data_IF_078385409063
#
_entry.id   IF_078385409063
#
_cell.length_a   1.000
_cell.length_b   1.000
_cell.length_c   1.000
_cell.angle_alpha   90.00
_cell.angle_beta   90.00
_cell.angle_gamma   90.00
#
_symmetry.space_group_name_H-M   'P 1'
#
loop_
_entity.id
_entity.type
_entity.pdbx_description
1 polymer ?
#
# COMPACT_ATOMS: atom_id res chain seq x y z
N UNK A 1 11.18 4.69 -3.32
CA UNK A 1 10.78 5.64 -3.11
C UNK A 1 9.67 4.99 -2.09
N UNK A 2 8.74 4.29 -2.50
CA UNK A 2 7.33 3.64 -1.85
C UNK A 2 8.03 2.18 -1.15
N UNK A 3 9.67 1.79 -1.78
CA UNK A 3 9.76 0.47 -0.65
C UNK A 3 10.02 0.90 0.89
N UNK A 4 10.11 1.83 1.39
CA UNK A 4 10.40 1.67 2.93
C UNK A 4 8.73 1.53 3.75
N UNK A 5 7.58 1.29 2.91
CA UNK A 5 6.73 0.99 3.44
C UNK A 5 6.78 -0.27 3.39
N UNK A 6 7.11 -1.17 2.89
CA UNK A 6 7.93 -2.60 3.03
C UNK A 6 8.89 -3.05 3.41
N UNK A 7 9.95 -2.28 3.96
CA UNK A 7 10.55 -2.30 4.78
C UNK A 7 9.79 -2.15 6.51
N UNK A 8 9.23 -1.43 6.50
CA UNK A 8 8.75 -0.91 7.46
C UNK A 8 7.38 -1.69 7.95
N UNK A 9 6.78 -2.30 6.93
CA UNK A 9 5.66 -3.24 7.45
C UNK A 9 6.52 -4.71 7.74
N UNK A 10 7.35 -4.85 7.18
CA UNK A 10 7.95 -6.25 7.58
C UNK A 10 8.96 -6.07 8.98
N UNK A 11 9.47 -5.02 9.16
CA UNK A 11 10.22 -5.16 10.15
C UNK A 11 8.95 -4.95 12.00
N UNK A 12 7.56 -4.44 11.45
CA UNK A 12 7.01 -4.48 12.39
C UNK A 12 5.97 -5.86 11.99
N UNK A 13 6.47 -6.94 11.37
CA UNK A 13 5.73 -8.18 11.54
C UNK A 13 4.71 -8.74 10.95
N UNK A 14 4.00 -7.53 9.97
CA UNK A 14 3.59 -7.46 9.09
C UNK A 14 1.97 -7.80 9.20
N UNK A 15 1.26 -7.62 10.48
CA UNK A 15 -0.02 -7.34 11.38
C UNK A 15 -0.61 -6.28 11.27
N UNK A 16 -1.75 -6.21 12.11
CA UNK A 16 -2.39 -4.89 12.43
C UNK A 16 -1.78 -3.55 12.18
N UNK A 17 -0.66 -3.90 13.65
CA UNK A 17 -0.03 -2.86 14.01
C UNK A 17 0.83 -1.93 12.98
N UNK A 18 1.45 -3.21 12.08
CA UNK A 18 2.41 -2.92 11.20
C UNK A 18 1.96 -2.08 9.83
N UNK A 19 0.57 -2.65 9.68
CA UNK A 19 -0.35 -1.96 8.47
C UNK A 19 -0.77 -0.04 9.34
N UNK A 20 -0.87 -0.07 10.45
CA UNK A 20 -1.39 1.38 10.73
C UNK A 20 -0.14 1.58 10.48
N UNK A 21 0.84 1.52 10.79
CA UNK A 21 2.09 2.42 10.83
C UNK A 21 2.81 3.04 9.34
N UNK A 22 2.51 2.16 8.50
CA UNK A 22 2.72 2.19 7.24
C UNK A 22 1.59 3.16 6.64
N UNK A 23 -0.06 2.65 7.06
CA UNK A 23 -0.69 3.72 7.00
C UNK A 23 -0.03 5.27 7.08
N UNK A 24 0.27 5.87 8.38
CA UNK A 24 0.69 6.78 8.80
C UNK A 24 1.98 7.24 7.94
N UNK A 25 2.70 6.84 7.84
CA UNK A 25 3.78 7.12 7.26
C UNK A 25 3.66 7.41 6.07
N UNK A 26 2.81 6.91 5.21
CA UNK A 26 2.51 6.92 3.84
C UNK A 26 1.36 8.36 3.49
N UNK A 27 0.75 8.43 4.91
CA UNK A 27 0.08 9.88 4.53
C UNK A 27 0.95 11.10 4.87
N UNK A 28 1.90 10.75 5.99
CA UNK A 28 2.63 11.53 6.00
C UNK A 28 3.96 11.79 5.13
N UNK A 29 4.01 10.88 3.84
CA UNK A 29 4.46 11.41 2.51
C UNK A 29 3.58 12.20 1.40
N UNK A 30 2.37 11.74 1.62
CA UNK A 30 1.48 12.52 0.86
C UNK A 30 1.41 14.00 1.04
N UNK A 31 1.88 14.53 2.19
CA UNK A 31 1.98 15.77 2.05
C UNK A 31 3.11 16.19 1.96
N UNK A 32 4.18 15.65 1.92
CA UNK A 32 5.21 15.90 1.41
C UNK A 32 6.06 15.63 0.18
N UNK A 33 5.24 14.64 -0.70
CA UNK A 33 5.71 15.09 -2.12
C UNK A 33 3.94 14.94 -2.97
N UNK A 34 4.41 15.85 -2.93
CA UNK A 34 2.85 16.08 -4.54
C UNK A 34 3.10 15.33 -5.59
N UNK A 35 4.27 15.32 -6.01
CA UNK A 35 4.54 14.34 -7.73
C UNK A 35 3.49 13.13 -7.35
N UNK A 36 3.72 12.41 -6.19
CA UNK A 36 3.18 10.97 -5.52
C UNK A 36 2.03 11.29 -4.46
N UNK A 37 1.78 12.06 -4.41
CA UNK A 37 0.51 12.16 -3.64
C UNK A 37 -0.38 11.40 -3.48
N UNK A 38 -0.92 11.09 -4.85
CA UNK A 38 -1.74 10.06 -4.88
C UNK A 38 -1.58 8.66 -4.61
N UNK A 39 -0.09 8.25 -5.46
CA UNK A 39 0.09 7.00 -5.10
C UNK A 39 0.61 6.37 -3.46
N UNK A 40 1.00 7.60 -2.68
CA UNK A 40 1.13 7.30 -1.26
C UNK A 40 -0.51 7.60 -0.81
N UNK A 41 -1.55 8.35 -0.59
CA UNK A 41 -2.34 8.44 -0.68
C UNK A 41 -3.50 7.13 -0.72
N UNK A 42 -3.21 6.78 -1.57
CA UNK A 42 -3.97 5.30 -2.40
C UNK A 42 -3.13 4.23 -1.22
N UNK A 43 -1.65 4.02 -1.47
CA UNK A 43 -1.30 3.11 -0.30
C UNK A 43 -1.49 3.20 1.42
N UNK A 44 -1.75 4.23 1.65
CA UNK A 44 -1.96 4.39 2.73
C UNK A 44 -3.71 4.51 3.14
N UNK A 45 -5.05 4.76 2.74
CA UNK A 45 -5.57 4.14 2.68
C UNK A 45 -6.13 2.47 2.37
N UNK A 46 -5.61 1.72 1.36
CA UNK A 46 -5.67 0.74 1.49
C UNK A 46 -4.99 0.14 2.86
N UNK A 47 -3.95 0.53 3.45
CA UNK A 47 -2.96 -0.32 4.68
C UNK A 47 -4.49 0.04 5.48
N UNK A 48 -5.06 1.30 5.55
CA UNK A 48 -6.07 1.72 6.56
C UNK A 48 -7.28 1.09 6.57
N UNK A 49 -7.64 0.70 5.17
CA UNK A 49 -9.19 -0.23 5.02
C UNK A 49 -8.47 -1.52 5.28
N UNK A 50 -7.36 -2.02 6.00
CA UNK A 50 -6.62 -3.86 5.61
C UNK A 50 -6.95 -3.36 7.58
N UNK A 51 -6.69 -2.17 8.52
CA UNK A 51 -6.85 -2.21 9.56
C UNK A 51 -8.28 -2.24 10.17
N UNK A 52 -8.95 -1.07 9.51
CA UNK A 52 -10.47 -1.47 10.08
C UNK A 52 -11.20 -2.64 9.60
N UNK A 53 -10.71 -3.46 8.74
CA UNK A 53 -11.28 -4.72 8.63
C UNK A 53 -11.27 -5.90 9.27
N UNK A 54 -9.98 -5.60 10.07
CA UNK A 54 -9.44 -6.92 10.56
C UNK A 54 -9.33 -6.35 12.54
N UNK A 55 -9.61 -5.36 12.87
CA UNK A 55 -9.87 -5.13 14.31
C UNK A 55 -10.60 -5.92 14.77
N UNK A 56 -11.87 -5.85 14.37
CA UNK A 56 -13.16 -6.56 15.30
C UNK A 56 -13.03 -8.31 14.71
N UNK A 57 -12.33 -8.66 13.54
CA UNK A 57 -12.19 -10.35 13.26
C UNK A 57 -10.81 -10.80 13.21
N UNK A 58 -10.55 -12.03 14.14
CA UNK A 58 -9.46 -12.56 14.18
C UNK A 58 -8.96 -12.95 12.50
N UNK A 59 -7.70 -12.53 12.18
CA UNK A 59 -6.87 -13.19 11.18
C UNK A 59 -6.47 -14.35 10.82
N UNK A 60 -6.48 -14.85 9.66
CA UNK A 60 -5.80 -16.46 10.04
C UNK A 60 -4.60 -15.82 9.08
N UNK A 61 -3.49 -16.72 9.20
CA UNK A 61 -1.93 -16.23 9.14
C UNK A 61 -2.05 -16.21 7.05
N UNK A 62 -2.96 -17.32 6.52
CA UNK A 62 -3.33 -17.30 4.99
C UNK A 62 -3.51 -15.85 4.29
N UNK A 63 -4.51 -15.44 5.04
CA UNK A 63 -5.13 -14.20 5.07
C UNK A 63 -4.16 -13.00 4.96
N UNK A 64 -3.21 -13.30 5.91
CA UNK A 64 -2.61 -12.07 6.43
C UNK A 64 -1.29 -11.96 5.27
N UNK A 65 -1.21 -13.20 4.80
CA UNK A 65 0.33 -13.54 3.85
C UNK A 65 -0.79 -12.88 2.44
N UNK A 66 -1.80 -13.37 2.09
CA UNK A 66 -2.49 -12.63 0.76
C UNK A 66 -2.48 -11.19 0.82
N UNK A 67 -2.68 -10.78 1.83
CA UNK A 67 -2.66 -9.78 1.95
C UNK A 67 -1.70 -8.57 1.49
N UNK A 68 -0.45 -9.13 2.57
CA UNK A 68 0.79 -9.10 2.54
C UNK A 68 1.30 -8.59 1.03
N UNK A 69 1.13 -10.07 0.24
CA UNK A 69 2.11 -10.24 -1.07
C UNK A 69 0.84 -9.70 -1.98
N UNK A 70 -0.28 -9.25 -1.83
CA UNK A 70 -1.21 -8.06 -2.66
C UNK A 70 -0.43 -6.65 -2.69
N UNK A 71 -0.57 -6.45 -1.17
CA UNK A 71 0.23 -4.92 -0.95
C UNK A 71 1.58 -4.64 -1.31
N UNK A 72 2.42 -5.79 -1.36
CA UNK A 72 3.67 -5.98 -1.93
C UNK A 72 3.79 -5.41 -3.88
N UNK A 73 2.69 -6.51 -3.84
CA UNK A 73 2.58 -6.38 -5.56
C UNK A 73 2.85 -5.29 -5.89
N UNK A 74 1.73 -4.26 -5.36
CA UNK A 74 1.07 -3.01 -5.55
C UNK A 74 2.10 -1.65 -5.40
N UNK A 75 3.01 -2.02 -4.15
CA UNK A 75 4.10 -1.17 -3.89
C UNK A 75 5.36 -1.20 -5.12
N UNK A 76 5.51 -2.64 -5.32
CA UNK A 76 6.45 -2.59 -6.42
C UNK A 76 6.66 -2.13 -7.85
N UNK A 77 5.28 -2.56 -8.07
CA UNK A 77 4.84 -1.64 -9.53
C UNK A 77 5.07 -0.14 -9.28
N UNK A 78 4.32 0.21 -8.48
CA UNK A 78 4.16 1.75 -8.26
C UNK A 78 6.23 1.94 -8.46
N UNK A 79 7.17 1.68 -7.27
CA UNK A 79 8.35 1.75 -7.11
C UNK A 79 8.87 1.70 -8.53
N UNK A 80 8.28 0.50 -9.52
CA UNK A 80 9.31 0.09 -10.53
C UNK A 80 8.76 1.36 -11.40
N UNK A 81 7.76 2.26 -12.00
CA UNK A 81 7.55 3.01 -12.66
C UNK A 81 8.16 4.57 -12.39
N UNK A 82 8.98 4.61 -11.10
CA UNK A 82 9.38 5.74 -10.38
C UNK A 82 10.47 6.56 -11.35
N UNK A 83 10.91 5.62 -12.80
CA UNK A 83 11.64 6.33 -13.65
C UNK A 83 11.14 6.26 -15.21
N UNK A 84 10.02 6.38 -14.89
CA UNK A 84 9.25 6.41 -16.66
C UNK A 84 8.26 8.05 -16.84
N UNK A 85 7.74 7.79 -17.92
CA UNK A 85 7.34 8.99 -17.98
C UNK A 85 5.80 9.37 -17.11
N UNK A 86 5.39 10.56 -16.88
CA UNK A 86 4.73 10.82 -16.06
C UNK A 86 3.37 10.34 -17.00
N UNK A 87 3.17 9.90 -17.57
CA UNK A 87 1.88 8.99 -18.58
C UNK A 87 2.31 7.76 -17.69
N UNK A 88 3.37 6.93 -18.11
CA UNK A 88 3.59 5.43 -17.53
C UNK A 88 3.23 5.46 -16.19
N UNK A 89 3.58 6.47 -15.24
CA UNK A 89 3.09 6.88 -13.84
C UNK A 89 2.06 6.34 -13.70
N UNK A 90 1.34 7.46 -14.25
CA UNK A 90 -0.13 7.87 -13.80
C UNK A 90 -1.39 6.57 -14.86
N UNK A 91 -0.47 5.88 -15.82
CA UNK A 91 -1.09 4.44 -16.19
C UNK A 91 -0.80 3.08 -15.02
N UNK A 92 0.64 2.73 -14.63
CA UNK A 92 1.04 2.13 -13.39
C UNK A 92 0.13 2.09 -11.91
N UNK A 93 -0.34 3.71 -11.45
CA UNK A 93 -1.04 3.85 -10.65
C UNK A 93 -2.70 2.82 -10.82
N UNK A 94 -3.30 3.82 -12.13
CA UNK A 94 -4.72 3.47 -12.91
C UNK A 94 -4.83 1.97 -12.36
N UNK A 95 -3.72 0.95 -13.15
CA UNK A 95 -4.06 -0.57 -12.82
C UNK A 95 -3.72 -1.13 -11.20
N UNK A 96 -2.83 -0.50 -11.09
CA UNK A 96 -2.60 -0.94 -9.52
C UNK A 96 -4.03 -0.56 -8.66
N UNK A 97 -4.57 0.45 -8.53
CA UNK A 97 -5.74 0.53 -7.92
C UNK A 97 -7.11 -0.06 -9.00
N UNK A 98 -7.32 -0.45 -9.71
CA UNK A 98 -8.29 -1.45 -10.11
C UNK A 98 -8.15 -2.35 -9.55
N UNK A 99 -6.75 -3.29 -10.23
CA UNK A 99 -6.20 -4.48 -9.66
C UNK A 99 -6.93 -4.28 -7.96
N UNK A 100 -6.37 -3.44 -7.36
CA UNK A 100 -6.98 -3.65 -5.33
C UNK A 100 -8.25 -3.09 -5.11
N UNK A 101 -9.41 -2.86 -6.22
CA UNK A 101 -10.35 -2.69 -6.16
C UNK A 101 -11.20 -4.11 -6.51
N UNK A 102 -10.88 -4.66 -7.36
CA UNK A 102 -11.39 -6.11 -7.61
C UNK A 102 -10.91 -7.15 -6.83
N UNK A 103 -10.08 -6.80 -5.93
CA UNK A 103 -9.57 -8.10 -5.41
C UNK A 103 -10.09 -7.99 -4.12
N UNK A 104 -10.95 -6.87 -3.72
CA UNK A 104 -11.24 -6.15 -2.41
C UNK A 104 -13.01 -6.23 -2.81
N UNK A 105 -13.67 -6.25 -3.92
CA UNK A 105 -15.17 -6.70 -4.04
C UNK A 105 -15.00 -8.27 -3.12
#
# INVERSE_FOLDING_TARGET
>A
MFNFLLDLITEKGRGIHAYSAVAKAAFERTLSEPEHAAAFYFLATSAENFVEMHERQPLSSKALEQNFEAFRADIQALEASLNDSIEKRLSVLNEVVKAHVERTQ
#
